data_IF_039348419981
#
_entry.id   IF_039348419981
#
_cell.length_a   1.000
_cell.length_b   1.000
_cell.length_c   1.000
_cell.angle_alpha   90.00
_cell.angle_beta   90.00
_cell.angle_gamma   90.00
#
_symmetry.space_group_name_H-M   'P 1'
#
loop_
_entity.id
_entity.type
_entity.pdbx_description
1 polymer ?
#
# COMPACT_ATOMS: atom_id res chain seq x y z
N UNK A 1 6.68 27.71 -31.74
CA UNK A 1 6.81 26.38 -31.18
C UNK A 1 8.39 26.67 -30.15
N UNK A 2 7.82 26.51 -28.97
CA UNK A 2 9.00 25.84 -27.69
C UNK A 2 8.93 24.92 -27.07
N UNK A 3 9.95 24.62 -27.97
CA UNK A 3 10.69 23.32 -27.45
C UNK A 3 11.15 23.26 -26.05
N UNK A 4 10.36 22.54 -25.38
CA UNK A 4 11.14 22.23 -24.30
C UNK A 4 12.08 21.76 -24.09
N UNK A 5 13.66 21.78 -23.99
CA UNK A 5 14.71 21.40 -23.55
C UNK A 5 14.77 20.93 -22.09
N UNK A 6 14.82 19.71 -21.85
CA UNK A 6 14.63 19.31 -20.45
C UNK A 6 16.01 19.66 -20.33
N UNK A 7 16.21 20.83 -18.92
CA UNK A 7 18.08 20.84 -18.40
C UNK A 7 18.70 19.01 -18.33
N UNK A 8 19.84 19.33 -18.07
CA UNK A 8 20.55 17.95 -18.43
C UNK A 8 20.39 17.40 -17.37
N UNK A 9 20.59 17.86 -16.07
CA UNK A 9 20.60 17.69 -14.28
C UNK A 9 19.22 17.13 -14.22
N UNK A 10 18.08 16.86 -14.92
CA UNK A 10 17.55 16.51 -14.87
C UNK A 10 16.68 15.43 -15.79
N UNK A 11 17.75 15.11 -16.55
CA UNK A 11 17.86 14.05 -17.27
C UNK A 11 17.84 12.95 -16.49
N UNK A 12 16.78 11.84 -17.01
CA UNK A 12 17.15 10.21 -15.95
C UNK A 12 18.34 9.71 -16.63
N UNK A 13 19.23 9.43 -15.72
CA UNK A 13 20.51 8.43 -16.06
C UNK A 13 20.42 7.66 -17.47
N UNK A 14 20.94 8.05 -17.96
CA UNK A 14 20.77 6.71 -19.53
C UNK A 14 20.85 5.93 -18.94
N UNK A 15 20.56 4.77 -19.45
CA UNK A 15 20.63 2.89 -18.98
C UNK A 15 21.77 3.06 -19.32
N UNK A 16 22.87 2.55 -18.24
CA UNK A 16 24.31 2.01 -18.73
C UNK A 16 24.50 1.19 -19.98
N UNK A 17 25.21 1.55 -21.07
CA UNK A 17 25.09 0.32 -22.62
C UNK A 17 25.66 -0.09 -22.12
N UNK A 18 25.17 -1.27 -21.61
CA UNK A 18 25.73 -2.64 -22.08
C UNK A 18 24.63 -3.61 -20.99
N UNK A 19 23.98 -4.49 -22.03
CA UNK A 19 24.37 -5.08 -22.64
C UNK A 19 23.14 -5.47 -23.60
N UNK A 20 23.38 -6.04 -24.71
CA UNK A 20 23.07 -6.17 -26.02
C UNK A 20 22.66 -7.21 -26.03
N UNK A 21 22.13 -8.37 -24.59
CA UNK A 21 22.23 -9.78 -24.19
C UNK A 21 21.08 -9.86 -23.70
N UNK A 22 19.85 -10.80 -24.02
CA UNK A 22 18.80 -11.42 -23.22
C UNK A 22 18.74 -10.34 -22.00
N UNK A 23 17.96 -9.87 -21.43
CA UNK A 23 17.59 -9.36 -19.76
C UNK A 23 18.02 -10.92 -18.63
N UNK A 24 19.25 -10.56 -18.66
CA UNK A 24 19.60 -11.63 -17.34
C UNK A 24 18.61 -12.10 -16.46
N UNK A 25 17.95 -13.18 -16.10
CA UNK A 25 17.08 -13.27 -15.51
C UNK A 25 17.42 -12.87 -13.98
N UNK A 26 16.26 -12.23 -13.35
CA UNK A 26 16.22 -11.21 -12.30
C UNK A 26 17.01 -13.26 -11.10
N UNK A 27 17.87 -12.19 -9.99
CA UNK A 27 18.12 -13.40 -9.72
C UNK A 27 17.77 -14.23 -8.53
N UNK A 28 16.62 -13.85 -7.99
CA UNK A 28 15.62 -14.06 -7.16
C UNK A 28 14.53 -15.46 -7.58
N UNK A 29 14.89 -16.01 -6.77
CA UNK A 29 13.92 -17.72 -7.02
C UNK A 29 12.67 -16.94 -6.31
N UNK A 30 11.98 -16.70 -7.11
CA UNK A 30 10.22 -16.21 -6.50
C UNK A 30 9.81 -17.83 -5.86
N UNK A 31 9.89 -18.83 -7.11
CA UNK A 31 8.98 -20.56 -6.89
C UNK A 31 9.51 -20.88 -5.54
N UNK A 32 10.88 -20.73 -5.08
CA UNK A 32 11.27 -21.44 -3.74
C UNK A 32 10.63 -20.52 -2.76
N UNK A 33 10.59 -19.34 -2.83
CA UNK A 33 10.09 -18.23 -1.98
C UNK A 33 8.35 -18.62 -1.62
N UNK A 34 7.55 -18.45 -3.00
CA UNK A 34 6.19 -19.48 -2.51
C UNK A 34 5.96 -20.68 -2.27
N UNK A 35 7.02 -21.13 -2.59
CA UNK A 35 6.72 -22.79 -1.53
C UNK A 35 7.18 -22.48 -0.37
N UNK A 36 7.95 -21.49 0.11
CA UNK A 36 7.71 -20.92 1.78
C UNK A 36 6.90 -20.16 2.42
N UNK A 37 6.38 -19.13 1.52
CA UNK A 37 5.31 -18.16 2.07
C UNK A 37 4.05 -18.12 1.10
N UNK A 38 3.39 -19.66 0.90
CA UNK A 38 2.40 -19.97 -0.17
C UNK A 38 0.94 -19.03 0.33
N UNK A 39 0.86 -18.54 1.67
CA UNK A 39 -0.21 -17.58 1.96
C UNK A 39 0.20 -16.13 2.45
N UNK A 40 0.99 -16.00 1.38
CA UNK A 40 1.79 -14.73 1.87
C UNK A 40 0.81 -13.33 0.93
N UNK A 41 0.06 -12.17 1.40
CA UNK A 41 -0.66 -11.23 0.06
C UNK A 41 0.47 -10.64 -1.02
N UNK A 42 1.77 -10.92 -1.29
CA UNK A 42 2.70 -10.25 -1.47
C UNK A 42 2.00 -11.36 -2.98
N UNK A 43 1.60 -12.38 -2.72
CA UNK A 43 1.73 -13.25 -4.37
C UNK A 43 -0.03 -12.85 -5.11
N UNK A 44 -0.61 -12.44 -4.57
CA UNK A 44 -2.01 -11.78 -4.69
C UNK A 44 -1.94 -10.15 -5.00
N UNK A 45 -0.61 -9.32 -4.92
CA UNK A 45 -0.86 -7.82 -5.23
C UNK A 45 0.49 -7.49 -5.67
N UNK A 46 1.36 -8.17 -5.18
CA UNK A 46 3.19 -7.20 -5.49
C UNK A 46 3.76 -8.17 -6.74
N UNK A 47 3.10 -9.51 -6.67
CA UNK A 47 3.96 -10.16 -7.79
C UNK A 47 3.54 -10.11 -9.38
N UNK A 48 5.03 -9.75 -10.01
CA UNK A 48 4.53 -9.45 -11.53
C UNK A 48 3.93 -10.13 -12.05
N UNK A 49 3.04 -10.02 -12.70
CA UNK A 49 2.33 -10.95 -13.40
C UNK A 49 1.57 -10.34 -14.79
N UNK A 50 1.09 -10.88 -15.75
CA UNK A 50 0.34 -10.87 -16.65
C UNK A 50 -1.14 -11.54 -17.41
N UNK A 51 -1.56 -12.07 -15.88
CA UNK A 51 -3.03 -12.75 -15.89
C UNK A 51 -3.90 -11.44 -16.30
N UNK A 52 -5.01 -11.80 -16.69
CA UNK A 52 -5.69 -10.57 -16.97
C UNK A 52 -6.66 -10.93 -15.70
N UNK A 53 -6.99 -12.15 -15.31
CA UNK A 53 -7.61 -12.50 -14.27
C UNK A 53 -7.53 -11.74 -12.79
N UNK A 54 -6.21 -11.76 -12.47
CA UNK A 54 -5.58 -11.66 -11.35
C UNK A 54 -5.22 -9.93 -11.72
N UNK A 55 -5.33 -9.68 -12.28
CA UNK A 55 -4.92 -7.94 -12.62
C UNK A 55 -6.32 -7.58 -12.26
N UNK A 56 -7.31 -7.86 -13.01
CA UNK A 56 -8.86 -7.68 -13.15
C UNK A 56 -9.20 -7.20 -11.52
N UNK A 57 -9.00 -9.04 -10.71
CA UNK A 57 -9.39 -8.58 -8.91
C UNK A 57 -8.57 -7.81 -8.37
N UNK A 58 -7.21 -7.36 -8.80
CA UNK A 58 -6.50 -6.87 -8.08
C UNK A 58 -6.89 -4.66 -8.30
N UNK A 59 -7.76 -4.65 -9.43
CA UNK A 59 -7.92 -3.44 -8.98
C UNK A 59 -9.28 -3.56 -8.47
N UNK A 60 -10.51 -4.70 -8.68
CA UNK A 60 -11.40 -4.54 -8.11
C UNK A 60 -11.16 -4.98 -6.14
N UNK A 61 -10.44 -5.26 -5.58
CA UNK A 61 -9.45 -5.14 -4.64
C UNK A 61 -9.14 -3.37 -4.29
N UNK A 62 -8.71 -3.08 -4.90
CA UNK A 62 -7.90 -1.58 -4.68
C UNK A 62 -8.92 -0.61 -4.93
N UNK A 63 -10.63 -0.69 -5.58
CA UNK A 63 -11.17 0.19 -5.78
C UNK A 63 -11.77 0.07 -4.18
N UNK A 64 -12.37 -1.33 -4.12
CA UNK A 64 -13.04 -1.17 -2.43
C UNK A 64 -12.43 -0.99 -1.57
N UNK A 65 -11.39 -0.77 -1.82
CA UNK A 65 -10.41 -0.38 -0.21
C UNK A 65 -10.30 1.66 -0.24
N UNK A 66 -10.39 1.79 -1.48
CA UNK A 66 -9.95 3.21 -1.72
C UNK A 66 -11.43 3.76 -1.06
N UNK A 67 -12.92 2.77 -2.02
CA UNK A 67 -13.78 4.05 -1.38
C UNK A 67 -14.37 3.67 0.20
N UNK A 68 -13.33 2.67 0.69
CA UNK A 68 -13.56 3.02 2.11
C UNK A 68 -12.91 3.61 2.95
N UNK A 69 -11.43 3.76 1.91
CA UNK A 69 -10.25 4.85 2.66
C UNK A 69 -11.11 6.57 2.56
N UNK A 70 -12.07 6.29 1.32
CA UNK A 70 -12.55 7.60 1.28
C UNK A 70 -13.52 7.91 2.27
N UNK A 71 -14.38 7.01 2.55
CA UNK A 71 -15.18 7.17 4.05
C UNK A 71 -15.16 7.43 5.24
N UNK A 72 -14.03 6.81 5.37
CA UNK A 72 -12.46 6.74 6.64
C UNK A 72 -12.08 8.37 6.81
N UNK A 73 -11.73 8.71 6.06
CA UNK A 73 -11.31 10.30 5.45
C UNK A 73 -12.21 11.44 5.89
N UNK A 74 -13.56 10.69 5.40
CA UNK A 74 -14.66 11.88 5.58
C UNK A 74 -14.95 11.89 6.99
N UNK A 75 -15.03 10.72 7.70
CA UNK A 75 -15.65 10.59 8.70
C UNK A 75 -17.05 10.02 9.34
N UNK A 76 -17.03 9.32 7.67
CA UNK A 76 -18.62 8.77 6.96
C UNK A 76 -18.43 7.29 7.32
N UNK A 77 -17.52 6.82 7.63
CA UNK A 77 -17.25 5.04 8.08
C UNK A 77 -17.71 4.64 8.81
N UNK A 78 -17.89 3.67 8.96
CA UNK A 78 -18.74 2.66 10.34
C UNK A 78 -17.56 2.30 10.90
N UNK A 79 -17.49 1.91 12.15
CA UNK A 79 -16.33 1.60 13.17
C UNK A 79 -15.98 0.30 12.72
N UNK A 80 -17.01 -0.72 11.92
CA UNK A 80 -16.35 -1.80 11.63
C UNK A 80 -15.73 -1.64 10.83
N UNK A 81 -15.59 -0.84 9.48
CA UNK A 81 -15.35 -0.28 8.03
C UNK A 81 -13.76 0.02 8.39
N UNK A 82 -14.39 0.88 9.77
CA UNK A 82 -12.60 1.64 9.85
C UNK A 82 -11.55 0.75 10.64
N UNK A 83 -12.30 -0.39 11.42
CA UNK A 83 -11.34 -1.33 11.89
C UNK A 83 -11.00 -2.67 10.45
N UNK A 84 -11.85 -2.70 10.12
CA UNK A 84 -11.46 -3.72 8.73
C UNK A 84 -10.36 -3.30 7.95
N UNK A 85 -10.65 -1.55 7.63
CA UNK A 85 -9.69 -1.03 6.64
C UNK A 85 -8.20 -1.14 7.15
N UNK A 86 -7.64 -0.68 8.91
CA UNK A 86 -6.72 -1.44 9.43
C UNK A 86 -6.29 -2.35 9.56
N UNK A 87 -6.95 -3.46 9.52
CA UNK A 87 -6.65 -4.56 9.55
C UNK A 87 -6.51 -5.12 8.47
N UNK A 88 -6.50 -4.63 7.77
CA UNK A 88 -6.42 -5.42 6.14
C UNK A 88 -4.80 -4.47 6.16
N UNK A 89 -4.98 -3.25 6.61
CA UNK A 89 -3.33 -2.34 5.86
C UNK A 89 -2.21 -2.82 7.03
N UNK A 90 -2.73 -3.37 8.30
CA UNK A 90 -1.83 -4.13 8.74
C UNK A 90 -1.22 -5.13 8.32
N UNK A 91 -2.55 -6.61 7.78
CA UNK A 91 -2.09 -7.66 7.24
C UNK A 91 -0.99 -7.54 6.06
N UNK A 92 -1.41 -6.54 5.07
CA UNK A 92 -0.53 -6.41 3.61
C UNK A 92 0.75 -5.68 3.82
N UNK A 93 0.77 -5.14 5.26
CA UNK A 93 2.39 -4.57 5.72
C UNK A 93 3.20 -5.58 6.30
N UNK A 94 2.46 -6.63 7.22
CA UNK A 94 3.22 -7.64 7.90
C UNK A 94 3.72 -9.10 6.46
N UNK A 95 3.09 -8.90 6.09
CA UNK A 95 3.22 -10.02 4.03
C UNK A 95 4.31 -9.47 3.71
N UNK A 96 4.08 -7.99 3.76
CA UNK A 96 5.48 -7.74 2.56
C UNK A 96 6.66 -7.21 3.57
N UNK A 97 6.30 -7.41 4.88
CA UNK A 97 8.04 -7.02 5.55
C UNK A 97 8.17 -8.78 6.09
N UNK A 98 7.56 -9.41 5.81
CA UNK A 98 7.68 -10.84 5.63
C UNK A 98 8.32 -11.48 4.48
N UNK A 99 7.67 -10.69 3.73
CA UNK A 99 8.34 -11.15 2.45
C UNK A 99 9.79 -10.63 1.96
N UNK A 100 9.91 -9.39 2.45
CA UNK A 100 11.38 -8.54 2.31
C UNK A 100 12.46 -8.91 2.68
N UNK A 101 12.16 -9.15 3.92
CA UNK A 101 13.29 -9.74 5.23
C UNK A 101 13.51 -11.27 4.89
N UNK A 102 12.57 -12.32 4.40
CA UNK A 102 12.44 -13.32 3.62
C UNK A 102 13.75 -13.84 2.67
N UNK A 103 13.73 -12.53 1.52
CA UNK A 103 14.14 -11.99 0.42
C UNK A 103 15.72 -12.03 0.74
N UNK A 104 15.71 -10.81 1.77
CA UNK A 104 17.34 -10.43 2.08
C UNK A 104 18.16 -12.12 3.01
N UNK A 105 17.27 -12.62 3.75
CA UNK A 105 17.92 -13.43 4.17
C UNK A 105 18.11 -14.73 3.78
N UNK A 106 17.53 -15.26 2.76
CA UNK A 106 17.70 -16.15 2.13
C UNK A 106 18.73 -16.36 0.53
N UNK A 107 18.28 -14.85 0.12
CA UNK A 107 18.83 -14.43 -1.45
C UNK A 107 19.41 -13.24 -1.36
N UNK A 108 20.12 -12.41 -0.46
CA UNK A 108 20.59 -11.51 -0.35
C UNK A 108 22.07 -11.15 -0.65
N UNK A 109 22.68 -12.16 -0.61
CA UNK A 109 23.61 -12.27 -1.32
C UNK A 109 23.82 -12.52 -2.21
N UNK A 110 23.09 -12.47 -3.61
CA UNK A 110 22.72 -12.63 -4.67
C UNK A 110 22.58 -11.87 -6.04
N UNK A 111 21.77 -10.97 -4.73
CA UNK A 111 21.40 -9.49 -4.72
C UNK A 111 22.55 -8.27 -5.46
N UNK A 112 22.14 -7.49 -6.40
CA UNK A 112 22.91 -6.46 -6.56
C UNK A 112 22.48 -5.09 -5.46
N UNK A 113 23.59 -4.53 -4.96
CA UNK A 113 23.57 -3.92 -3.81
C UNK A 113 22.43 -2.76 -3.78
N UNK A 114 22.37 -2.42 -4.97
CA UNK A 114 21.23 -1.56 -5.21
C UNK A 114 19.90 -2.05 -4.44
N UNK A 115 19.57 -3.07 -5.00
CA UNK A 115 18.47 -3.95 -5.06
C UNK A 115 17.97 -4.58 -3.27
N UNK A 116 19.27 -4.84 -2.88
CA UNK A 116 19.28 -5.33 -1.03
C UNK A 116 18.72 -3.97 -0.68
N UNK A 117 19.34 -2.78 -0.91
CA UNK A 117 19.12 -1.17 -0.30
C UNK A 117 17.24 -0.82 -0.48
N UNK A 118 16.77 -1.83 -1.93
CA UNK A 118 15.57 -1.37 -1.84
C UNK A 118 14.17 -2.27 -0.75
N UNK A 119 15.33 -3.61 -0.77
CA UNK A 119 14.73 -4.39 0.54
C UNK A 119 14.72 -3.74 1.65
N UNK A 120 15.66 -3.40 2.11
CA UNK A 120 15.94 -2.51 3.60
C UNK A 120 15.46 -1.01 3.72
N UNK A 121 15.26 -0.68 2.40
CA UNK A 121 14.21 0.35 2.28
C UNK A 121 12.79 -0.16 2.81
N UNK A 122 12.35 -0.99 1.53
CA UNK A 122 10.58 -1.42 2.04
C UNK A 122 10.79 -2.45 3.55
N UNK A 123 11.42 -2.71 3.71
CA UNK A 123 11.37 -3.47 5.63
C UNK A 123 11.22 -2.29 6.56
N UNK A 124 11.96 -0.97 6.29
CA UNK A 124 11.79 -0.08 7.08
C UNK A 124 10.50 0.69 6.93
N UNK A 125 9.87 1.10 5.84
CA UNK A 125 8.96 1.34 5.41
C UNK A 125 7.39 0.76 6.21
N UNK A 126 7.50 0.07 6.07
CA UNK A 126 6.63 -1.40 6.59
C UNK A 126 6.59 -1.32 7.99
N UNK A 127 7.80 -1.49 8.22
CA UNK A 127 7.66 -1.23 10.32
C UNK A 127 7.25 0.05 10.61
N UNK A 128 7.65 1.33 10.26
CA UNK A 128 7.20 2.63 10.31
C UNK A 128 5.66 2.68 10.08
N UNK A 129 5.10 1.71 9.17
CA UNK A 129 3.69 2.03 8.61
C UNK A 129 2.69 1.22 9.70
N UNK A 130 3.36 -0.39 10.33
CA UNK A 130 2.53 -0.95 11.56
C UNK A 130 2.48 -0.08 12.88
N UNK A 131 3.86 0.77 13.00
CA UNK A 131 4.07 1.40 14.39
C UNK A 131 3.02 2.72 14.41
N UNK A 132 2.80 3.64 12.96
CA UNK A 132 1.64 4.58 13.24
C UNK A 132 0.41 3.59 12.98
N UNK A 133 -0.11 2.63 12.53
CA UNK A 133 -1.73 2.27 12.43
C UNK A 133 -2.65 2.86 13.57
N UNK A 134 -2.29 2.24 14.92
CA UNK A 134 -2.79 1.96 15.99
C UNK A 134 -3.21 3.52 16.16
N UNK A 135 -2.22 4.77 16.22
CA UNK A 135 -2.91 6.16 16.08
C UNK A 135 -3.85 6.56 14.78
N UNK A 136 -2.96 6.32 13.98
CA UNK A 136 -4.51 6.88 12.39
C UNK A 136 -5.70 6.39 13.13
N UNK A 137 -5.71 4.79 13.32
CA UNK A 137 -7.02 4.59 13.67
C UNK A 137 -7.76 5.27 14.94
N UNK A 138 -6.72 5.52 16.33
CA UNK A 138 -7.78 5.96 16.82
C UNK A 138 -8.13 7.30 16.40
N UNK A 139 -7.21 8.25 15.21
CA UNK A 139 -7.52 9.49 14.64
C UNK A 139 -8.84 9.34 13.55
N UNK A 140 -8.82 8.16 12.87
CA UNK A 140 -10.61 7.59 12.68
C UNK A 140 -11.41 7.32 13.31
N UNK A 141 -11.12 6.94 14.23
CA UNK A 141 -12.12 6.99 15.17
C UNK A 141 -13.06 8.22 16.46
N UNK A 142 -11.85 8.58 16.12
CA UNK A 142 -12.50 10.28 17.33
C UNK A 142 -12.57 11.45 15.98
N UNK A 143 -12.57 11.24 13.88
CA UNK A 143 -12.60 12.00 13.55
C UNK A 143 -14.55 11.67 13.24
N UNK A 144 -14.91 10.21 13.09
CA UNK A 144 -16.32 9.58 12.73
C UNK A 144 -17.29 10.28 14.46
N UNK A 145 -16.91 9.75 15.35
CA UNK A 145 -17.71 10.82 16.69
C UNK A 145 -17.91 12.05 16.55
N UNK A 146 -16.77 13.36 16.13
CA UNK A 146 -16.90 14.30 15.84
C UNK A 146 -18.38 15.00 14.58
N UNK A 147 -18.02 13.77 14.13
CA UNK A 147 -18.84 13.98 12.35
C UNK A 147 -20.48 13.51 13.26
N UNK A 148 -20.31 12.72 13.77
CA UNK A 148 -21.98 12.27 14.31
C UNK A 148 -22.37 13.05 15.83
N UNK A 149 -21.66 13.76 15.89
CA UNK A 149 -21.99 14.27 17.14
C UNK A 149 -22.77 15.88 16.60
N UNK A 150 -21.93 16.42 15.38
CA UNK A 150 -22.44 17.46 14.58
C UNK A 150 -23.67 17.85 13.99
N UNK A 151 -23.96 16.13 13.41
CA UNK A 151 -25.24 15.65 13.32
C UNK A 151 -26.33 15.44 13.86
N UNK A 152 -25.74 15.11 14.77
CA UNK A 152 -26.77 15.12 16.32
C UNK A 152 -27.37 16.53 16.42
N UNK A 153 -26.52 17.27 16.87
CA UNK A 153 -27.16 18.94 16.81
C UNK A 153 -27.03 19.52 15.89
N UNK A 154 -27.29 19.21 14.78
CA UNK A 154 -28.01 19.79 13.70
C UNK A 154 -29.61 18.93 13.30
N UNK A 155 -29.44 18.01 13.76
CA UNK A 155 -31.04 17.53 13.88
C UNK A 155 -31.64 17.86 15.35
N UNK A 156 -31.05 17.83 16.22
CA UNK A 156 -32.25 18.45 17.10
C UNK A 156 -32.38 20.16 17.16
N UNK A 157 -31.21 21.00 16.64
CA UNK A 157 -31.34 22.38 16.08
C UNK A 157 -32.32 22.74 15.01
N UNK A 158 -32.83 21.50 14.05
CA UNK A 158 -33.89 21.62 13.07
C UNK A 158 -35.28 21.41 14.01
N UNK A 159 -35.26 20.39 14.89
CA UNK A 159 -36.48 20.13 15.54
C UNK A 159 -36.69 21.53 16.41
N UNK A 160 -36.20 21.99 17.18
CA UNK A 160 -36.01 23.10 17.86
C UNK A 160 -36.92 24.19 17.42
N UNK A 161 -36.71 24.12 15.90
CA UNK A 161 -37.32 25.41 14.67
C UNK A 161 -38.50 24.96 14.37
N UNK A 162 -38.82 23.54 14.58
CA UNK A 162 -40.13 23.39 13.41
C UNK A 162 -41.25 23.49 14.63
N UNK A 163 -40.59 22.87 15.67
CA UNK A 163 -41.79 23.45 17.42
C UNK A 163 -41.91 24.83 17.39
N UNK A 164 -43.76 25.18 17.36
CA UNK A 164 -44.16 26.60 17.15
C UNK A 164 -44.22 26.88 19.12
#
# INVERSE_FOLDING_TARGET
>A
MTSSVIPEAYRAPEPEPGVDGEAAAYPVDLEALRAKLPDNMYWELGAPTKDPELLRKREEETRKWNEVFGRVQAGDATEAEIHGYYDRRRRVSEDMLQFATTVLAEQGDKLPERDKGLYELSINMHRTRLSEYPRQEEESLARRRAAEQSREQWRQGQQGQQQP
#
